data_IF_617197672601
#
_entry.id   IF_617197672601
#
_cell.length_a   1.000
_cell.length_b   1.000
_cell.length_c   1.000
_cell.angle_alpha   90.00
_cell.angle_beta   90.00
_cell.angle_gamma   90.00
#
_symmetry.space_group_name_H-M   'P 1'
#
loop_
_entity.id
_entity.type
_entity.pdbx_description
1 polymer ?
#
# COMPACT_ATOMS: atom_id res chain seq x y z
N UNK A 1 -18.67 8.33 0.38
CA UNK A 1 -18.15 7.62 -0.28
C UNK A 1 -19.11 5.92 -0.01
N UNK A 2 -20.56 5.58 0.35
CA UNK A 2 -20.65 4.72 1.00
C UNK A 2 -20.84 3.25 0.45
N UNK A 3 -20.81 2.37 1.43
CA UNK A 3 -20.33 1.02 1.23
C UNK A 3 -18.89 0.35 1.28
N UNK A 4 -18.00 0.97 2.02
CA UNK A 4 -16.36 0.54 1.77
C UNK A 4 -15.72 0.85 3.22
N UNK A 5 -16.26 1.41 3.81
CA UNK A 5 -15.64 1.65 5.62
C UNK A 5 -15.50 -0.05 6.13
N UNK A 6 -16.12 -0.71 6.33
CA UNK A 6 -15.79 -1.79 6.47
C UNK A 6 -14.90 -2.92 5.96
N UNK A 7 -14.22 -2.49 4.65
CA UNK A 7 -13.07 -3.07 4.57
C UNK A 7 -11.92 -2.33 4.34
N UNK A 8 -11.68 -0.91 4.49
CA UNK A 8 -11.09 0.12 5.01
C UNK A 8 -10.67 -0.13 6.53
N UNK A 9 -11.99 -0.17 7.38
CA UNK A 9 -11.51 -0.56 8.73
C UNK A 9 -10.59 -2.02 9.14
N UNK A 10 -11.05 -2.72 8.01
CA UNK A 10 -10.59 -4.31 8.39
C UNK A 10 -9.42 -4.39 8.11
N UNK A 11 -8.54 -3.42 6.75
CA UNK A 11 -7.46 -3.25 6.20
C UNK A 11 -6.18 -2.43 7.15
N UNK A 12 -7.14 -1.58 8.21
CA UNK A 12 -6.38 -0.49 8.94
C UNK A 12 -6.22 -1.51 10.04
N UNK A 13 -6.81 -2.28 10.63
CA UNK A 13 -6.78 -3.14 11.83
C UNK A 13 -5.74 -3.92 11.45
N UNK A 14 -5.59 -4.63 10.44
CA UNK A 14 -4.94 -5.56 9.95
C UNK A 14 -3.55 -4.68 9.65
N UNK A 15 -2.91 -3.87 9.64
CA UNK A 15 -1.45 -3.16 9.14
C UNK A 15 -1.02 -2.95 10.71
N UNK A 16 -1.99 -2.74 11.87
CA UNK A 16 -2.12 -2.12 13.04
C UNK A 16 -1.53 -3.49 13.99
N UNK A 17 -2.37 -4.52 13.80
CA UNK A 17 -2.30 -5.54 14.83
C UNK A 17 -0.90 -6.52 15.08
N UNK A 18 0.05 -5.98 14.30
CA UNK A 18 1.33 -6.58 13.82
C UNK A 18 1.56 -8.71 12.99
N UNK A 19 0.10 -9.41 13.31
CA UNK A 19 -0.50 -10.56 13.04
C UNK A 19 -0.14 -10.41 11.93
N UNK A 20 -0.42 -9.84 10.76
CA UNK A 20 0.01 -9.41 9.13
C UNK A 20 0.81 -8.65 8.40
N UNK A 21 1.56 -9.25 7.86
CA UNK A 21 2.86 -8.40 7.19
C UNK A 21 2.33 -7.50 6.21
N UNK A 22 1.13 -7.42 5.78
CA UNK A 22 0.88 -6.41 4.53
C UNK A 22 -1.17 -7.33 4.08
N UNK A 23 -1.51 -6.31 3.29
CA UNK A 23 -2.59 -6.65 2.61
C UNK A 23 -2.96 -6.07 1.34
N UNK A 24 -3.77 -7.64 0.79
CA UNK A 24 -3.90 -7.51 -0.83
C UNK A 24 -5.24 -7.46 -0.91
N UNK A 25 -5.16 -6.17 -1.94
CA UNK A 25 -7.09 -5.74 -2.68
C UNK A 25 -7.34 -6.61 -3.80
N UNK A 26 -8.14 -7.37 -3.53
CA UNK A 26 -8.47 -8.57 -5.02
C UNK A 26 -9.88 -8.09 -4.99
N UNK A 27 -10.03 -8.17 -6.49
CA UNK A 27 -11.61 -7.97 -6.75
C UNK A 27 -11.33 -7.83 -8.64
N UNK A 28 -12.64 -7.21 -9.66
CA UNK A 28 -13.10 -7.06 -10.64
C UNK A 28 -12.05 -5.83 -10.84
N UNK A 29 -12.20 -5.79 -12.13
CA UNK A 29 -11.52 -4.07 -12.96
C UNK A 29 -12.68 -3.12 -12.55
N UNK A 30 -12.57 -1.98 -11.96
CA UNK A 30 -13.04 -1.05 -12.18
C UNK A 30 -13.88 -1.05 -10.26
N UNK A 31 -13.78 -2.03 -9.41
CA UNK A 31 -15.05 -2.11 -8.58
C UNK A 31 -14.16 -0.70 -7.20
N UNK A 32 -12.82 -0.17 -7.66
CA UNK A 32 -11.70 0.82 -6.74
C UNK A 32 -11.08 0.60 -5.73
N UNK A 33 -10.29 -0.62 -6.25
CA UNK A 33 -9.11 -1.12 -5.80
C UNK A 33 -8.17 -0.15 -5.30
N UNK A 34 -7.74 0.70 -6.05
CA UNK A 34 -6.84 1.71 -6.17
C UNK A 34 -7.82 3.13 -5.48
N UNK A 35 -9.03 3.27 -5.23
CA UNK A 35 -9.14 4.17 -4.05
C UNK A 35 -8.90 3.55 -3.16
N UNK A 36 -9.32 2.19 -2.50
CA UNK A 36 -9.04 1.98 -1.43
C UNK A 36 -7.93 1.85 -0.94
N UNK A 37 -7.03 1.79 -2.22
CA UNK A 37 -5.28 1.66 -1.86
C UNK A 37 -5.00 2.96 -1.36
N UNK A 38 -5.03 4.28 -1.90
CA UNK A 38 -4.92 5.21 -1.79
C UNK A 38 -5.52 6.27 -0.21
N UNK A 39 -6.87 5.42 -0.49
CA UNK A 39 -7.05 5.95 1.07
C UNK A 39 -6.87 5.22 2.44
N UNK A 40 -5.69 4.41 2.75
CA UNK A 40 -5.23 3.53 3.42
C UNK A 40 -3.98 4.25 3.54
N UNK A 41 -3.30 4.03 2.09
CA UNK A 41 -2.11 5.04 1.94
C UNK A 41 -2.39 6.33 3.24
N UNK A 42 -3.32 7.16 2.91
CA UNK A 42 -3.61 8.51 3.54
C UNK A 42 -3.89 8.40 4.52
N UNK A 43 -4.30 7.13 5.20
CA UNK A 43 -4.71 6.99 6.76
C UNK A 43 -3.14 6.28 7.50
N UNK A 44 -2.58 5.59 7.00
CA UNK A 44 -1.17 5.14 7.72
C UNK A 44 0.00 6.24 7.47
N UNK A 45 -0.51 7.26 6.54
CA UNK A 45 0.75 8.34 6.78
C UNK A 45 0.04 9.65 7.78
N UNK A 46 -1.29 9.54 8.02
CA UNK A 46 -1.45 10.11 8.98
C UNK A 46 -1.32 10.28 10.48
N UNK A 47 -0.86 8.68 10.35
CA UNK A 47 -0.48 7.80 11.67
C UNK A 47 1.04 7.92 11.66
N UNK A 48 1.66 8.18 11.14
CA UNK A 48 3.35 8.63 10.96
C UNK A 48 3.82 7.24 10.12
N UNK A 49 3.28 6.80 9.55
CA UNK A 49 3.77 5.23 8.61
C UNK A 49 4.38 6.63 7.59
N UNK A 50 5.51 5.81 7.13
CA UNK A 50 6.27 6.45 5.48
C UNK A 50 5.56 5.78 4.68
N UNK A 51 4.80 5.75 3.78
CA UNK A 51 4.43 5.42 2.45
C UNK A 51 4.96 5.78 1.11
N UNK A 52 5.16 4.49 0.59
CA UNK A 52 5.64 4.49 -0.57
C UNK A 52 4.64 3.75 -1.54
N UNK A 53 4.43 4.48 -3.15
CA UNK A 53 3.73 3.29 -4.15
C UNK A 53 5.35 2.50 -4.92
N UNK A 54 4.52 1.17 -5.22
CA UNK A 54 5.49 0.57 -6.42
C UNK A 54 4.32 0.05 -7.62
N UNK A 55 4.70 0.65 -8.85
CA UNK A 55 3.93 -0.28 -9.71
C UNK A 55 5.01 -1.01 -10.59
N UNK A 56 3.84 -2.41 -10.43
CA UNK A 56 4.29 -3.54 -11.06
C UNK A 56 3.52 -3.46 -12.45
N UNK A 57 4.42 -3.92 -13.43
CA UNK A 57 3.70 -4.14 -14.83
C UNK A 57 4.21 -5.52 -15.72
N UNK A 58 3.44 -5.62 -15.99
CA UNK A 58 3.84 -7.15 -17.03
C UNK A 58 5.17 -7.10 -17.90
N UNK A 59 5.05 -6.16 -17.99
CA UNK A 59 6.93 -5.37 -19.24
C UNK A 59 7.92 -5.88 -17.97
N UNK A 60 7.52 -5.56 -17.27
CA UNK A 60 8.78 -5.37 -15.89
C UNK A 60 8.62 -6.58 -14.97
N UNK A 61 8.07 -7.55 -15.25
CA UNK A 61 7.77 -8.37 -14.54
C UNK A 61 9.60 -9.75 -14.32
N UNK A 62 9.79 -9.44 -15.54
CA UNK A 62 11.36 -9.87 -16.10
C UNK A 62 11.94 -9.75 -14.51
N UNK A 63 12.15 -8.62 -14.06
CA UNK A 63 13.13 -8.11 -13.66
C UNK A 63 12.50 -8.02 -11.86
N UNK A 64 13.55 -8.82 -10.81
CA UNK A 64 12.77 -9.40 -9.76
C UNK A 64 12.64 -8.07 -8.90
N UNK A 65 12.02 -7.80 -7.98
CA UNK A 65 12.00 -6.43 -7.22
C UNK A 65 11.80 -5.17 -7.78
N UNK A 66 12.08 -5.34 -9.23
CA UNK A 66 12.61 -4.31 -10.08
C UNK A 66 11.44 -3.18 -9.49
N UNK A 67 10.28 -3.01 -9.40
CA UNK A 67 9.23 -2.34 -9.28
C UNK A 67 9.47 -1.13 -8.34
N UNK A 68 10.38 -1.60 -7.54
CA UNK A 68 10.49 -1.11 -6.30
C UNK A 68 11.80 -0.19 -6.38
N UNK A 69 12.93 -0.44 -7.36
CA UNK A 69 14.36 -0.01 -7.77
C UNK A 69 13.89 1.85 -7.35
N UNK A 70 12.79 2.18 -7.62
CA UNK A 70 12.39 3.64 -7.37
C UNK A 70 12.33 4.54 -6.27
N UNK A 71 11.67 3.34 -5.26
CA UNK A 71 10.94 3.12 -3.72
C UNK A 71 12.42 3.30 -2.93
N UNK A 72 13.49 2.71 -3.15
CA UNK A 72 14.64 2.97 -2.10
C UNK A 72 15.33 3.83 -2.30
N UNK A 73 15.46 4.59 -2.67
CA UNK A 73 16.25 6.21 -2.91
C UNK A 73 15.97 7.13 -2.67
N UNK A 74 14.74 6.67 -1.56
CA UNK A 74 14.57 7.91 -0.16
C UNK A 74 14.83 7.62 0.83
N UNK A 75 15.87 6.46 1.18
CA UNK A 75 16.15 6.25 2.36
C UNK A 75 17.39 7.69 3.52
N UNK A 76 16.38 8.74 3.86
CA UNK A 76 17.55 9.79 4.39
C UNK A 76 18.07 9.06 5.51
N UNK A 77 19.82 8.97 5.49
CA UNK A 77 20.79 8.22 6.70
C UNK A 77 20.43 9.15 7.89
N UNK A 78 19.91 10.28 7.87
CA UNK A 78 19.78 10.86 9.28
C UNK A 78 19.07 10.24 10.77
N UNK A 79 18.47 9.53 10.84
CA UNK A 79 18.60 8.88 12.22
C UNK A 79 18.94 8.15 12.52
N UNK A 80 20.52 8.66 12.91
CA UNK A 80 21.35 7.77 13.88
C UNK A 80 21.55 8.78 15.60
#
# INVERSE_FOLDING_TARGET
MVGRDDEFRRAVAALNNGEFVGVALVGESGVGKSTLARMLAKAVESAGRTVRFALGTQTGSAVPLGAFSRVSLGWDMSRR
#
